data_IF_407400679765
#
_entry.id   IF_407400679765
#
_cell.length_a   1.000
_cell.length_b   1.000
_cell.length_c   1.000
_cell.angle_alpha   90.00
_cell.angle_beta   90.00
_cell.angle_gamma   90.00
#
_symmetry.space_group_name_H-M   'P 1'
#
loop_
_entity.id
_entity.type
_entity.pdbx_description
1 polymer ?
#
# COMPACT_ATOMS: atom_id res chain seq x y z
N UNK A 1 6.36 -5.53 15.59
CA UNK A 1 4.95 -5.94 15.97
C UNK A 1 4.75 -5.68 14.36
N UNK A 2 3.43 -6.45 14.49
CA UNK A 2 2.50 -6.33 13.04
C UNK A 2 1.49 -5.52 13.18
N UNK A 3 1.35 -5.16 11.62
CA UNK A 3 -0.01 -4.39 11.91
C UNK A 3 -1.00 -4.64 10.20
N UNK A 4 -2.02 -4.70 10.08
CA UNK A 4 -2.99 -4.90 9.08
C UNK A 4 -3.15 -3.83 8.47
N UNK A 5 -3.18 -3.86 7.15
CA UNK A 5 -3.10 -2.45 6.27
C UNK A 5 -4.36 -2.90 5.65
N UNK A 6 -5.51 -2.06 5.74
CA UNK A 6 -7.02 -2.36 4.96
C UNK A 6 -7.03 -1.36 3.43
N UNK A 7 -6.67 -2.13 2.86
CA UNK A 7 -6.37 -1.73 1.08
C UNK A 7 -7.39 -2.36 0.38
N UNK A 8 -8.36 -2.94 0.07
CA UNK A 8 -9.07 -3.61 -0.91
C UNK A 8 -9.80 -2.50 -1.17
N UNK A 9 -10.28 -1.38 -1.23
CA UNK A 9 -11.25 -0.72 -1.88
C UNK A 9 -11.27 -0.68 -3.29
N UNK A 10 -12.14 -0.40 -4.06
CA UNK A 10 -11.91 -0.19 -5.23
C UNK A 10 -11.48 1.77 -5.58
N UNK A 11 -11.26 2.62 -4.54
CA UNK A 11 -10.84 3.32 -4.26
C UNK A 11 -12.05 4.70 -4.99
N UNK A 12 -12.76 4.30 -5.77
CA UNK A 12 -13.90 5.06 -7.05
C UNK A 12 -14.40 6.40 -6.42
N UNK A 13 -13.97 6.57 -5.61
CA UNK A 13 -14.14 8.18 -5.43
C UNK A 13 -13.52 9.09 -5.60
N UNK A 14 -12.48 8.47 -6.31
CA UNK A 14 -10.91 8.83 -7.10
C UNK A 14 -11.49 8.98 -8.58
N UNK A 15 -12.03 8.24 -9.23
CA UNK A 15 -12.67 8.46 -10.91
C UNK A 15 -11.43 7.47 -11.69
N UNK A 16 -11.28 8.31 -12.87
CA UNK A 16 -10.30 7.32 -13.55
C UNK A 16 -8.79 7.05 -12.57
N UNK A 17 -8.48 7.81 -11.95
CA UNK A 17 -7.07 7.78 -10.84
C UNK A 17 -7.24 6.57 -10.18
N UNK A 18 -8.50 5.74 -9.78
CA UNK A 18 -8.38 4.67 -9.51
C UNK A 18 -8.85 3.13 -10.05
N UNK A 19 -9.30 3.66 -11.39
CA UNK A 19 -9.20 2.22 -12.37
C UNK A 19 -7.87 1.72 -12.55
N UNK A 20 -6.87 2.24 -12.52
CA UNK A 20 -5.61 2.12 -13.08
C UNK A 20 -4.61 1.52 -11.71
N UNK A 21 -4.65 2.77 -11.04
CA UNK A 21 -3.98 2.58 -9.81
C UNK A 21 -4.67 2.15 -7.95
N UNK A 22 -4.35 1.37 -7.45
CA UNK A 22 -5.05 1.00 -6.04
C UNK A 22 -4.85 2.69 -5.31
N UNK A 23 -5.57 3.02 -4.46
CA UNK A 23 -5.58 4.24 -4.08
C UNK A 23 -4.17 4.18 -3.45
N UNK A 24 -3.90 3.28 -2.49
CA UNK A 24 -2.55 3.20 -1.59
C UNK A 24 -1.21 3.38 -2.18
N UNK A 25 -1.27 3.04 -3.85
CA UNK A 25 0.02 3.08 -4.98
C UNK A 25 -0.40 4.46 -5.31
N UNK A 26 -1.24 5.34 -5.21
CA UNK A 26 -1.25 6.86 -5.93
C UNK A 26 -0.31 7.33 -5.33
N UNK A 27 0.28 8.38 -6.30
CA UNK A 27 1.80 9.48 -6.08
C UNK A 27 1.37 10.66 -5.63
N UNK A 28 1.55 10.94 -4.24
CA UNK A 28 1.58 12.84 -3.86
C UNK A 28 2.75 13.13 -3.94
N UNK A 29 3.02 14.29 -4.50
CA UNK A 29 4.89 14.69 -4.37
C UNK A 29 5.35 13.86 -4.77
N UNK A 30 5.29 12.55 -5.31
CA UNK A 30 6.53 11.89 -6.41
C UNK A 30 6.89 10.31 -4.92
N UNK A 31 5.93 10.54 -4.34
CA UNK A 31 5.81 9.14 -3.35
C UNK A 31 4.70 8.73 -3.25
N UNK A 32 4.66 7.11 -2.91
CA UNK A 32 3.12 6.42 -2.91
C UNK A 32 2.34 6.70 -1.60
N UNK A 33 1.13 7.04 -1.17
CA UNK A 33 0.72 7.21 0.31
C UNK A 33 1.35 6.09 0.85
N UNK A 34 1.09 5.20 0.79
CA UNK A 34 0.85 3.80 1.74
C UNK A 34 2.35 3.45 2.39
N UNK A 35 3.36 3.94 1.46
CA UNK A 35 5.07 4.19 1.85
C UNK A 35 4.82 4.92 2.68
N UNK A 36 4.10 5.94 2.46
CA UNK A 36 4.72 6.84 4.15
C UNK A 36 3.85 6.32 5.24
N UNK A 37 3.05 5.56 4.88
CA UNK A 37 2.55 5.08 6.35
C UNK A 37 3.18 3.93 6.96
N UNK A 38 3.72 3.22 5.57
CA UNK A 38 4.70 1.64 6.19
C UNK A 38 6.38 2.92 7.08
N UNK A 39 6.31 3.36 6.43
CA UNK A 39 7.69 4.28 6.81
C UNK A 39 7.40 5.08 8.43
N UNK A 40 6.56 5.63 8.30
CA UNK A 40 5.68 6.30 10.41
C UNK A 40 5.80 4.63 10.87
N UNK A 41 5.28 3.59 10.17
CA UNK A 41 5.30 2.94 11.78
C UNK A 41 6.14 1.87 11.68
N UNK A 42 7.02 1.59 11.17
CA UNK A 42 8.52 1.05 11.21
C UNK A 42 9.51 1.97 12.29
N UNK A 43 9.30 3.01 11.94
CA UNK A 43 10.04 4.30 12.84
C UNK A 43 9.52 4.11 14.05
N UNK A 44 8.19 3.72 14.29
CA UNK A 44 7.28 2.81 15.80
C UNK A 44 7.52 1.67 16.08
N UNK A 45 8.32 1.13 15.35
CA UNK A 45 8.66 -0.69 15.89
C UNK A 45 8.01 -1.15 15.52
N UNK A 46 7.19 -0.74 14.16
CA UNK A 46 5.76 -1.99 13.45
C UNK A 46 6.45 -2.60 12.17
N UNK A 47 7.40 -3.21 11.95
CA UNK A 47 8.00 -3.49 11.00
C UNK A 47 7.43 -5.28 10.08
N UNK A 48 6.26 -5.72 10.64
CA UNK A 48 5.94 -6.89 10.06
C UNK A 48 4.16 -6.14 9.41
N UNK A 49 4.23 -6.47 8.18
CA UNK A 49 2.45 -5.83 7.46
C UNK A 49 1.85 -7.03 7.30
N UNK A 50 0.56 -7.14 7.31
CA UNK A 50 -0.38 -7.71 6.42
C UNK A 50 -1.46 -6.86 5.39
N UNK A 51 -1.35 -6.73 4.25
CA UNK A 51 -2.07 -6.18 3.50
C UNK A 51 -3.38 -6.94 3.09
N UNK A 52 -4.34 -6.35 3.52
CA UNK A 52 -5.71 -6.78 3.24
C UNK A 52 -6.00 -6.33 1.70
N UNK A 53 -5.72 -7.38 0.31
CA UNK A 53 -5.86 -6.25 -0.96
C UNK A 53 -7.35 -6.61 -1.63
N UNK A 54 -7.72 -6.35 -2.73
CA UNK A 54 -8.84 -6.29 -3.77
C UNK A 54 -7.37 -7.35 -4.82
N UNK A 55 -8.39 -9.07 -5.24
CA UNK A 55 -6.97 -9.67 -6.34
C UNK A 55 -6.36 -8.80 -6.96
N UNK A 56 -7.72 -7.83 -7.89
CA UNK A 56 -7.42 -7.32 -8.89
C UNK A 56 -5.64 -6.09 -8.61
N UNK A 57 -5.48 -6.03 -7.71
CA UNK A 57 -4.45 -4.95 -7.01
C UNK A 57 -2.95 -5.79 -6.86
N UNK A 58 -2.84 -7.41 -6.27
CA UNK A 58 -2.38 -8.23 -5.77
C UNK A 58 -1.06 -7.73 -6.38
N UNK A 59 -0.94 -7.87 -7.67
CA UNK A 59 0.53 -7.97 -7.86
C UNK A 59 1.09 -6.44 -8.14
N UNK A 60 0.36 -5.45 -7.84
CA UNK A 60 0.70 -4.30 -7.72
C UNK A 60 1.32 -4.30 -6.73
N UNK A 61 0.38 -3.88 -5.80
CA UNK A 61 1.15 -4.05 -4.67
C UNK A 61 2.47 -5.15 -3.94
N UNK A 62 2.66 -6.11 -4.58
CA UNK A 62 3.74 -7.09 -4.28
C UNK A 62 5.13 -6.54 -5.28
N UNK A 63 4.86 -6.00 -6.15
CA UNK A 63 5.69 -4.94 -7.09
C UNK A 63 6.32 -3.78 -6.00
N UNK A 64 5.05 -3.38 -5.19
CA UNK A 64 5.34 -1.82 -4.74
C UNK A 64 6.38 -2.55 -3.16
N UNK A 65 6.34 -3.59 -2.58
CA UNK A 65 6.82 -4.33 -1.42
C UNK A 65 7.87 -4.88 -1.90
N UNK A 66 8.50 -5.38 -2.80
CA UNK A 66 9.17 -5.89 -3.25
C UNK A 66 10.46 -4.56 -3.90
N UNK A 67 9.91 -3.52 -4.46
CA UNK A 67 10.81 -2.02 -5.14
C UNK A 67 10.91 -1.40 -3.35
N UNK A 68 10.30 -1.56 -2.26
CA UNK A 68 10.68 -1.08 -1.15
C UNK A 68 11.23 -2.04 -0.04
N UNK A 69 11.80 -2.95 0.17
CA UNK A 69 11.94 -3.86 0.91
C UNK A 69 10.96 -4.11 1.75
N UNK A 70 9.47 -3.82 1.76
CA UNK A 70 8.91 -3.96 3.17
C UNK A 70 8.68 -5.44 3.46
N UNK A 71 8.46 -6.32 4.86
CA UNK A 71 8.25 -7.15 5.34
C UNK A 71 6.62 -7.60 5.03
N UNK A 72 6.10 -8.02 4.22
CA UNK A 72 4.70 -8.63 4.45
C UNK A 72 4.33 -9.79 3.74
N UNK A 73 3.43 -10.05 4.65
CA UNK A 73 3.02 -11.87 4.98
C UNK A 73 1.51 -11.19 4.03
#
# INVERSE_FOLDING_TARGET
MKAVILAAGLGTRMGKLSKETPKGLIKVAGREILYRTMKILEMEGIDEFVIVTNPLYKEKFEGFLRKNNFRCD
#
